data_IF_684651264020
#
_entry.id   IF_684651264020
#
_cell.length_a   1.000
_cell.length_b   1.000
_cell.length_c   1.000
_cell.angle_alpha   90.00
_cell.angle_beta   90.00
_cell.angle_gamma   90.00
#
_symmetry.space_group_name_H-M   'P 1'
#
loop_
_entity.id
_entity.type
_entity.pdbx_description
1 polymer ?
#
# COMPACT_ATOMS: atom_id res chain seq x y z
N UNK A 1 12.99 34.32 7.65
CA UNK A 1 13.38 32.74 7.04
C UNK A 1 13.45 32.53 5.51
N UNK A 2 13.07 33.54 4.55
CA UNK A 2 13.29 32.86 3.10
C UNK A 2 14.46 33.56 2.89
N UNK A 3 15.65 34.89 3.15
CA UNK A 3 17.05 35.14 3.17
C UNK A 3 17.67 34.14 3.87
N UNK A 4 17.27 33.46 4.81
CA UNK A 4 18.42 32.28 5.85
C UNK A 4 17.99 30.75 5.07
N UNK A 5 17.32 30.53 4.47
CA UNK A 5 17.40 29.40 3.36
C UNK A 5 17.96 29.76 2.26
N UNK A 6 17.66 30.39 1.88
CA UNK A 6 19.45 31.11 0.25
C UNK A 6 20.33 30.92 1.11
N UNK A 7 20.80 31.84 2.22
CA UNK A 7 22.24 31.86 2.66
C UNK A 7 22.53 30.26 3.02
N UNK A 8 21.80 29.56 3.85
CA UNK A 8 21.94 27.95 4.25
C UNK A 8 22.41 27.61 2.66
N UNK A 9 21.62 27.12 1.98
CA UNK A 9 21.40 27.03 1.05
C UNK A 9 22.59 26.74 -0.39
N UNK A 10 23.21 28.39 -0.40
CA UNK A 10 24.42 28.81 -0.69
C UNK A 10 25.70 28.42 -0.43
N UNK A 11 25.80 28.43 0.66
CA UNK A 11 26.74 27.66 1.92
C UNK A 11 26.93 26.35 1.62
N UNK A 12 26.25 25.47 0.97
CA UNK A 12 25.84 24.05 1.08
C UNK A 12 26.46 23.92 -0.52
N UNK A 13 25.97 24.29 -1.52
CA UNK A 13 26.09 24.35 -2.54
C UNK A 13 27.48 24.75 -2.91
N UNK A 14 28.10 26.02 -2.03
CA UNK A 14 29.58 26.40 -2.09
C UNK A 14 30.44 25.28 -1.83
N UNK A 15 30.42 24.64 -0.24
CA UNK A 15 31.08 23.98 0.16
C UNK A 15 31.11 22.24 -0.67
N UNK A 16 30.19 22.06 -1.46
CA UNK A 16 29.75 20.63 -2.15
C UNK A 16 31.06 20.65 -3.43
N UNK A 17 30.80 22.02 -4.06
CA UNK A 17 31.44 22.11 -5.35
C UNK A 17 32.89 22.32 -5.06
N UNK A 18 32.91 23.03 -3.89
CA UNK A 18 34.91 22.98 -3.23
C UNK A 18 35.16 21.30 -3.30
N UNK A 19 34.15 20.47 -2.99
CA UNK A 19 34.91 19.22 -2.41
C UNK A 19 34.72 18.53 -3.67
N UNK A 20 34.07 18.73 -4.64
CA UNK A 20 33.78 17.75 -5.98
C UNK A 20 35.07 18.41 -6.79
N UNK A 21 35.70 19.49 -6.69
CA UNK A 21 36.86 20.50 -7.12
C UNK A 21 38.04 19.24 -6.73
N UNK A 22 38.19 19.13 -5.36
CA UNK A 22 39.20 18.70 -4.58
C UNK A 22 39.46 17.06 -5.35
N UNK A 23 38.13 16.47 -5.41
CA UNK A 23 37.80 14.95 -5.48
C UNK A 23 38.60 15.20 -7.30
N UNK A 24 38.74 16.00 -8.34
CA UNK A 24 39.11 16.21 -9.13
C UNK A 24 40.35 16.26 -9.28
N UNK A 25 41.07 16.48 -8.69
CA UNK A 25 42.56 16.98 -8.79
C UNK A 25 43.33 15.24 -8.65
N UNK A 26 42.33 14.77 -7.86
CA UNK A 26 42.82 13.07 -7.52
C UNK A 26 42.47 12.27 -8.16
N UNK A 27 41.14 12.25 -8.74
CA UNK A 27 40.53 11.27 -9.26
C UNK A 27 40.17 11.70 -10.85
N UNK A 28 40.56 12.93 -11.56
CA UNK A 28 40.01 13.58 -12.94
C UNK A 28 38.99 13.92 -12.87
N UNK A 29 38.39 14.81 -13.61
CA UNK A 29 36.93 15.28 -14.01
C UNK A 29 36.27 14.19 -14.23
N UNK A 30 34.50 14.63 -14.57
CA UNK A 30 33.54 13.55 -14.86
C UNK A 30 33.71 13.45 -16.32
N UNK A 31 33.51 12.39 -16.58
CA UNK A 31 33.96 12.12 -18.33
C UNK A 31 33.02 12.93 -19.15
N UNK A 32 31.88 13.37 -18.75
CA UNK A 32 31.52 14.67 -19.98
C UNK A 32 31.56 15.83 -19.31
N UNK A 33 32.68 15.97 -18.82
CA UNK A 33 32.83 17.71 -18.27
C UNK A 33 33.19 18.43 -19.94
N UNK A 34 34.04 17.83 -20.68
CA UNK A 34 34.17 18.68 -21.84
C UNK A 34 32.95 19.09 -22.78
N UNK A 35 32.26 20.40 -23.04
CA UNK A 35 30.74 20.57 -23.05
C UNK A 35 29.96 20.85 -22.04
N UNK A 36 30.19 20.68 -21.05
CA UNK A 36 28.95 20.96 -20.24
C UNK A 36 29.11 22.20 -20.01
N UNK A 37 27.86 22.59 -19.00
CA UNK A 37 27.51 24.35 -18.00
C UNK A 37 28.90 24.66 -17.54
N UNK A 38 29.59 23.67 -17.03
CA UNK A 38 30.98 24.02 -16.22
C UNK A 38 32.05 24.13 -17.06
N UNK A 39 32.10 23.75 -18.41
CA UNK A 39 33.38 24.07 -19.22
C UNK A 39 33.54 25.35 -19.92
N UNK A 40 33.69 26.34 -18.90
CA UNK A 40 34.03 28.05 -18.95
C UNK A 40 35.69 27.96 -18.98
N UNK A 41 36.04 28.68 -20.10
CA UNK A 41 37.71 29.53 -19.66
C UNK A 41 38.45 29.67 -18.18
N UNK A 42 38.70 29.04 -17.54
CA UNK A 42 39.25 29.19 -16.38
C UNK A 42 38.17 28.54 -15.28
N UNK A 43 37.62 27.39 -15.41
CA UNK A 43 36.68 27.18 -14.41
C UNK A 43 37.85 26.09 -13.93
N UNK A 44 37.04 25.69 -12.51
CA UNK A 44 37.88 24.60 -12.10
C UNK A 44 37.42 23.06 -12.33
N UNK A 45 37.76 22.54 -12.48
CA UNK A 45 37.74 20.63 -12.94
C UNK A 45 36.67 20.06 -11.63
N UNK A 46 35.83 19.82 -12.02
CA UNK A 46 34.71 19.30 -10.78
C UNK A 46 34.74 17.47 -11.08
N UNK A 47 34.27 16.68 -9.95
CA UNK A 47 34.56 15.76 -10.34
C UNK A 47 33.03 15.17 -10.66
N UNK A 48 31.86 16.02 -9.66
CA UNK A 48 30.36 14.96 -9.79
C UNK A 48 29.90 16.35 -10.63
N UNK A 49 29.20 16.17 -12.28
CA UNK A 49 27.97 16.98 -12.66
C UNK A 49 26.97 17.75 -11.80
N UNK A 50 26.50 17.19 -10.77
CA UNK A 50 25.22 17.94 -9.70
C UNK A 50 25.72 16.82 -8.17
N UNK A 51 26.16 18.30 -7.00
CA UNK A 51 26.39 17.99 -5.94
C UNK A 51 25.22 18.21 -4.98
N UNK A 52 23.99 18.62 -5.24
CA UNK A 52 23.06 18.74 -4.27
C UNK A 52 21.70 19.03 -4.99
N UNK A 53 20.73 18.13 -4.05
CA UNK A 53 19.46 17.84 -4.14
C UNK A 53 18.75 17.91 -2.88
N UNK A 54 17.12 18.35 -2.41
CA UNK A 54 16.56 18.65 -1.79
C UNK A 54 15.58 16.73 -1.77
N UNK A 55 15.66 15.97 -0.91
CA UNK A 55 14.74 14.76 -1.24
C UNK A 55 13.75 15.20 0.34
N UNK A 56 12.95 14.21 -0.36
CA UNK A 56 12.02 13.69 1.42
C UNK A 56 12.97 13.18 2.30
N UNK A 57 13.13 13.49 3.48
CA UNK A 57 13.80 13.05 4.82
C UNK A 57 12.72 11.68 5.28
N UNK A 58 11.44 11.57 4.83
CA UNK A 58 10.62 11.18 6.21
C UNK A 58 11.08 10.32 7.25
N UNK A 59 11.75 9.32 6.69
CA UNK A 59 12.31 7.66 8.06
C UNK A 59 13.76 8.19 8.50
N UNK A 60 14.63 9.29 7.71
CA UNK A 60 15.65 9.72 8.80
C UNK A 60 15.51 10.68 9.17
N UNK A 61 14.71 11.54 9.14
CA UNK A 61 14.28 12.68 10.06
C UNK A 61 13.82 12.28 11.35
N UNK A 62 13.17 11.13 11.71
CA UNK A 62 12.51 10.65 12.61
C UNK A 62 13.72 9.97 13.61
N UNK A 63 14.79 9.47 12.78
CA UNK A 63 16.03 8.85 13.40
C UNK A 63 16.86 9.71 13.73
N UNK A 64 16.92 11.18 12.89
CA UNK A 64 17.40 12.73 13.22
C UNK A 64 17.02 13.01 14.49
N UNK A 65 16.02 12.99 15.08
CA UNK A 65 15.03 13.63 15.79
C UNK A 65 15.04 14.93 15.25
N UNK A 66 14.78 15.39 13.86
CA UNK A 66 14.40 16.71 13.12
C UNK A 66 13.62 16.87 12.33
N UNK A 67 13.04 17.75 12.34
CA UNK A 67 12.25 18.15 11.02
C UNK A 67 12.27 17.65 9.98
N UNK A 68 11.33 17.61 8.59
CA UNK A 68 11.45 16.65 7.64
C UNK A 68 12.27 17.57 6.35
N UNK A 69 13.25 17.63 6.18
CA UNK A 69 13.59 17.97 5.33
C UNK A 69 13.70 19.81 5.60
N UNK A 70 13.40 20.44 4.05
CA UNK A 70 12.61 22.36 4.43
C UNK A 70 11.55 22.60 4.52
N UNK A 71 10.65 20.91 5.16
CA UNK A 71 9.26 21.03 5.39
C UNK A 71 8.82 22.21 6.53
N UNK A 72 8.15 23.00 6.90
CA UNK A 72 7.34 23.13 8.29
C UNK A 72 6.94 21.93 9.03
N UNK A 73 6.92 22.37 9.89
CA UNK A 73 6.36 21.63 11.14
C UNK A 73 4.77 21.37 10.83
N UNK A 74 4.62 19.99 10.72
CA UNK A 74 2.87 19.87 9.98
C UNK A 74 2.19 20.03 11.30
N UNK A 75 2.26 19.35 12.84
CA UNK A 75 1.87 19.56 13.95
C UNK A 75 2.48 19.47 15.49
N UNK A 76 2.14 20.83 16.04
CA UNK A 76 3.01 20.91 17.03
C UNK A 76 2.51 19.78 18.45
N UNK A 77 1.73 19.06 18.12
CA UNK A 77 1.73 17.81 18.81
C UNK A 77 0.75 16.57 18.01
N UNK A 78 1.52 15.34 18.71
CA UNK A 78 0.37 14.37 17.95
C UNK A 78 0.40 13.18 18.72
N UNK A 79 -0.76 12.81 19.03
CA UNK A 79 -1.11 11.64 19.33
C UNK A 79 -0.65 9.97 18.93
N UNK A 80 0.57 9.32 19.81
CA UNK A 80 0.88 8.24 18.82
C UNK A 80 0.29 7.07 20.01
N UNK A 81 -0.02 6.01 19.17
CA UNK A 81 -0.96 4.82 20.06
C UNK A 81 0.09 3.79 19.94
N UNK A 82 0.84 3.64 21.72
CA UNK A 82 1.52 2.92 22.04
C UNK A 82 1.08 1.40 21.73
N UNK A 83 1.75 0.28 21.90
CA UNK A 83 1.09 -1.28 22.00
C UNK A 83 0.26 -0.94 23.33
N UNK A 84 -0.70 -1.94 23.51
CA UNK A 84 -1.96 -2.02 24.58
C UNK A 84 -3.17 -0.92 24.72
N UNK A 85 -3.14 -0.13 23.56
CA UNK A 85 -3.79 1.22 23.80
C UNK A 85 -4.04 2.25 24.58
N UNK A 86 -2.85 2.41 25.10
CA UNK A 86 -2.52 4.08 25.68
C UNK A 86 -2.22 4.62 24.38
N UNK A 87 -2.47 5.93 24.40
CA UNK A 87 -2.26 6.99 23.84
C UNK A 87 -1.72 7.64 24.71
N UNK A 88 -0.09 7.94 23.71
CA UNK A 88 1.33 8.87 24.20
C UNK A 88 0.87 10.38 23.50
N UNK A 89 0.93 11.27 24.18
CA UNK A 89 0.88 12.70 23.77
C UNK A 89 2.38 13.14 23.31
N UNK A 90 2.73 13.44 22.50
CA UNK A 90 3.78 13.85 21.91
C UNK A 90 4.32 15.35 21.21
N UNK A 91 4.67 15.89 22.09
CA UNK A 91 4.79 17.64 21.76
C UNK A 91 5.74 17.90 21.45
N UNK A 92 6.38 18.71 20.32
CA UNK A 92 7.25 19.04 19.64
C UNK A 92 8.58 19.83 20.96
N UNK A 93 9.65 18.79 20.35
CA UNK A 93 9.83 19.07 22.05
C UNK A 93 10.61 20.31 22.43
N UNK A 94 11.05 21.29 21.30
CA UNK A 94 11.24 22.65 21.68
C UNK A 94 10.40 23.36 21.89
N UNK A 95 9.17 23.36 21.38
CA UNK A 95 7.62 24.24 22.18
C UNK A 95 7.51 23.73 23.49
N UNK A 96 7.36 22.52 24.31
CA UNK A 96 7.37 22.02 25.51
C UNK A 96 8.76 22.77 26.67
N UNK A 97 10.09 22.73 25.73
CA UNK A 97 11.08 23.43 26.47
C UNK A 97 11.18 24.96 26.78
N UNK A 98 10.27 25.63 25.93
CA UNK A 98 10.19 26.99 25.96
C UNK A 98 8.59 26.99 26.59
N UNK A 99 8.04 26.58 26.68
CA UNK A 99 6.60 27.04 27.82
C UNK A 99 6.94 26.64 29.01
N UNK A 100 7.40 25.27 29.25
CA UNK A 100 7.90 25.48 30.63
C UNK A 100 9.13 26.37 30.91
N UNK A 101 9.95 26.98 30.16
CA UNK A 101 10.93 27.86 30.63
C UNK A 101 10.19 29.17 30.82
N UNK A 102 9.55 29.91 30.16
CA UNK A 102 8.32 30.62 30.05
C UNK A 102 7.24 30.51 31.08
N UNK A 103 7.08 29.55 31.90
CA UNK A 103 5.66 29.39 32.51
C UNK A 103 4.62 29.67 31.89
N UNK A 104 4.16 28.98 30.93
CA UNK A 104 2.91 29.16 29.93
C UNK A 104 2.90 27.39 30.03
N UNK A 105 3.21 26.26 30.32
CA UNK A 105 3.33 25.36 30.26
C UNK A 105 2.38 24.65 30.71
N UNK A 106 0.95 24.00 30.87
CA UNK A 106 0.06 23.15 31.10
C UNK A 106 -0.46 21.88 30.46
N UNK A 107 -0.79 20.34 31.40
CA UNK A 107 -1.46 19.67 30.45
C UNK A 107 -2.59 20.03 29.76
N UNK A 108 -3.02 20.79 30.28
CA UNK A 108 -4.32 20.84 29.37
C UNK A 108 -3.77 21.73 28.29
N UNK A 109 -2.97 22.45 28.20
CA UNK A 109 -2.58 23.47 26.91
C UNK A 109 -2.05 22.16 25.79
N UNK A 110 -0.89 21.26 26.71
CA UNK A 110 -0.41 20.34 25.39
C UNK A 110 -1.67 19.35 25.28
N UNK A 111 -3.00 19.34 25.56
CA UNK A 111 -3.83 19.00 25.04
C UNK A 111 -4.86 19.46 24.07
N UNK A 112 -4.93 20.79 24.68
CA UNK A 112 -5.41 22.01 23.52
C UNK A 112 -4.55 21.87 22.06
N UNK A 113 -3.38 21.73 22.30
CA UNK A 113 -2.41 22.02 20.95
C UNK A 113 -2.68 20.89 20.42
N UNK A 114 -2.53 19.76 21.04
CA UNK A 114 -3.03 18.49 20.00
C UNK A 114 -4.07 18.00 19.40
N UNK A 115 -5.28 19.21 20.02
CA UNK A 115 -6.24 18.54 19.38
C UNK A 115 -6.88 19.74 18.32
N UNK A 116 -5.81 21.18 18.52
CA UNK A 116 -6.14 21.41 17.53
C UNK A 116 -5.10 21.54 16.17
N UNK A 117 -4.19 21.00 16.60
CA UNK A 117 -2.98 20.87 15.06
C UNK A 117 -2.16 22.33 15.67
N UNK A 118 -2.23 23.27 16.03
CA UNK A 118 -1.69 24.67 16.20
C UNK A 118 -1.93 25.80 17.26
N UNK A 119 -1.09 26.34 17.29
CA UNK A 119 -0.93 27.36 18.59
C UNK A 119 -1.85 28.65 18.14
N UNK A 120 -2.22 29.33 17.16
CA UNK A 120 -2.54 30.35 16.82
C UNK A 120 -3.72 31.09 17.62
N UNK A 121 -4.44 30.31 17.82
CA UNK A 121 -5.76 30.55 18.23
C UNK A 121 -5.89 30.48 19.95
N UNK A 122 -4.51 30.45 20.55
CA UNK A 122 -4.46 29.93 22.08
C UNK A 122 -3.73 31.31 22.88
N UNK A 123 -5.03 31.99 22.90
CA UNK A 123 -4.01 32.99 24.05
C UNK A 123 -3.62 32.99 25.20
N UNK A 124 -3.48 31.42 25.90
CA UNK A 124 -2.49 31.27 26.88
C UNK A 124 -1.38 31.18 26.25
N UNK A 125 -0.77 31.20 24.97
CA UNK A 125 0.73 31.02 24.18
C UNK A 125 0.90 32.68 24.08
N UNK A 126 1.53 33.19 24.37
CA UNK A 126 2.29 34.48 24.15
C UNK A 126 2.27 34.71 22.84
N UNK A 127 2.05 35.96 22.14
CA UNK A 127 1.99 36.06 20.67
C UNK A 127 3.32 36.42 20.14
N UNK A 128 4.59 36.09 20.47
CA UNK A 128 5.90 36.09 20.56
C UNK A 128 5.92 34.78 19.63
N UNK A 129 5.77 33.82 20.63
CA UNK A 129 5.34 32.51 20.43
C UNK A 129 4.76 31.86 19.67
N UNK A 130 3.36 32.32 19.60
CA UNK A 130 2.54 31.94 18.59
C UNK A 130 2.74 32.26 16.87
N UNK A 131 3.77 33.61 17.00
CA UNK A 131 4.63 33.49 15.43
C UNK A 131 6.25 33.13 14.98
N UNK A 132 6.19 32.18 15.74
CA UNK A 132 7.32 31.50 15.79
C UNK A 132 6.80 29.67 15.57
N UNK A 133 6.00 29.63 16.76
CA UNK A 133 5.27 27.59 16.20
C UNK A 133 3.95 28.16 15.14
N UNK A 134 4.67 28.58 13.92
CA UNK A 134 3.58 28.32 12.90
C UNK A 134 3.91 26.54 12.69
N UNK A 135 2.47 26.16 11.90
CA UNK A 135 2.18 24.92 11.51
C UNK A 135 2.31 25.11 9.63
N UNK A 136 2.50 23.90 8.91
CA UNK A 136 2.45 23.60 7.63
C UNK A 136 1.26 24.31 7.38
N UNK A 137 0.25 24.69 8.22
CA UNK A 137 -1.01 24.92 7.47
C UNK A 137 -1.39 26.68 8.11
N UNK A 138 -0.63 26.76 9.13
CA UNK A 138 -0.53 28.64 9.07
C UNK A 138 -0.21 29.29 7.96
N UNK A 139 0.72 28.28 7.21
CA UNK A 139 1.53 29.65 6.44
C UNK A 139 0.75 29.46 5.31
N UNK A 140 0.82 30.43 4.57
CA UNK A 140 0.50 30.63 3.27
C UNK A 140 0.37 30.34 2.04
N UNK A 141 0.10 29.84 0.81
CA UNK A 141 1.32 29.15 -0.13
C UNK A 141 1.95 29.92 -0.44
N UNK A 142 2.04 31.53 -0.73
CA UNK A 142 3.11 31.98 -0.99
C UNK A 142 4.62 31.94 -0.34
N UNK A 143 4.42 31.97 0.63
CA UNK A 143 5.73 31.81 1.57
C UNK A 143 6.41 30.06 1.28
N UNK A 144 5.74 29.55 1.59
CA UNK A 144 6.06 27.78 0.79
C UNK A 144 6.76 27.86 -0.78
N UNK A 145 5.87 28.56 -1.73
CA UNK A 145 6.39 28.76 -2.64
C UNK A 145 8.31 29.46 -2.68
N UNK A 146 7.94 30.97 -2.00
CA UNK A 146 9.07 31.91 -1.75
C UNK A 146 10.40 31.24 -0.91
N UNK A 147 10.03 30.14 -0.09
CA UNK A 147 11.14 29.56 0.61
C UNK A 147 11.94 28.01 -0.44
N UNK A 148 10.70 27.30 -1.14
CA UNK A 148 10.94 26.13 -2.36
C UNK A 148 12.03 26.71 -2.92
N UNK A 149 11.79 28.58 -3.50
CA UNK A 149 12.18 28.92 -4.76
C UNK A 149 14.03 29.68 -4.36
N UNK A 150 13.91 29.73 -3.24
CA UNK A 150 15.20 30.00 -2.37
C UNK A 150 16.24 29.09 -2.26
N UNK A 151 15.58 27.70 -2.19
CA UNK A 151 16.41 26.73 -1.82
C UNK A 151 16.88 25.67 -3.47
N UNK A 152 16.18 26.35 -4.37
CA UNK A 152 16.10 25.90 -5.72
C UNK A 152 16.97 26.32 -6.32
N UNK A 153 17.04 27.66 -6.44
CA UNK A 153 18.44 29.13 -6.51
C UNK A 153 19.47 28.05 -6.59
N UNK A 154 20.13 27.42 -5.46
CA UNK A 154 21.37 26.89 -5.05
C UNK A 154 21.43 25.21 -5.28
N UNK A 155 20.36 24.91 -5.64
CA UNK A 155 20.25 23.34 -5.90
C UNK A 155 20.45 22.85 -7.36
N UNK A 156 21.62 21.96 -7.86
CA UNK A 156 21.42 21.24 -8.69
C UNK A 156 20.44 20.78 -9.65
N UNK A 157 19.54 19.83 -8.81
CA UNK A 157 19.05 18.82 -9.12
C UNK A 157 17.20 19.80 -8.52
N UNK A 158 16.74 18.66 -8.06
CA UNK A 158 15.48 19.17 -7.95
C UNK A 158 15.15 19.98 -6.12
N UNK A 159 14.46 20.48 -5.99
CA UNK A 159 13.64 20.48 -4.37
C UNK A 159 12.71 19.47 -4.39
N UNK A 160 12.48 18.64 -2.93
CA UNK A 160 11.23 18.17 -2.55
C UNK A 160 10.17 19.07 -1.54
N UNK A 161 9.52 19.71 -2.47
CA UNK A 161 8.80 20.33 -1.21
C UNK A 161 6.92 20.51 -0.99
N UNK A 162 6.60 20.53 -0.22
CA UNK A 162 4.83 20.35 -0.46
C UNK A 162 4.63 21.53 0.16
N UNK A 163 3.40 22.42 -1.12
CA UNK A 163 2.77 23.75 -0.72
C UNK A 163 1.53 22.98 -0.53
N UNK A 164 0.78 23.71 1.39
CA UNK A 164 0.06 23.02 1.47
C UNK A 164 -1.36 24.24 1.81
N UNK A 165 -2.84 23.61 0.84
CA UNK A 165 -3.21 24.46 0.77
C UNK A 165 -4.72 24.63 1.91
N UNK A 166 -5.18 25.39 2.39
CA UNK A 166 -6.31 24.73 3.09
C UNK A 166 -7.61 24.39 2.25
N UNK A 167 -8.38 23.96 3.10
CA UNK A 167 -9.54 22.95 2.59
C UNK A 167 -10.16 23.87 1.57
N UNK A 168 -10.67 24.86 1.76
CA UNK A 168 -11.46 25.59 0.86
C UNK A 168 -10.57 26.26 -0.33
N UNK A 169 -9.41 26.60 -0.54
CA UNK A 169 -8.75 26.30 -1.82
C UNK A 169 -9.20 25.91 -2.99
N UNK A 170 -9.42 27.25 -4.08
CA UNK A 170 -10.32 27.27 -5.00
C UNK A 170 -8.73 26.71 -6.32
N UNK A 171 -9.67 25.92 -7.24
CA UNK A 171 -8.71 25.73 -8.57
C UNK A 171 -7.73 26.70 -9.65
N UNK A 172 -8.44 28.33 -9.16
CA UNK A 172 -7.26 29.17 -9.68
C UNK A 172 -6.39 29.36 -8.59
N UNK A 173 -6.28 29.29 -7.31
CA UNK A 173 -5.13 29.26 -5.96
C UNK A 173 -4.48 28.36 -6.53
N UNK A 174 -5.03 27.15 -7.16
CA UNK A 174 -3.60 26.21 -7.49
C UNK A 174 -2.89 26.47 -8.93
N UNK A 175 -3.52 26.66 -9.56
CA UNK A 175 -2.83 27.58 -10.74
C UNK A 175 -2.12 28.37 -10.88
N UNK A 176 -2.67 29.48 -9.84
CA UNK A 176 -2.00 30.77 -9.46
C UNK A 176 -0.66 30.01 -8.93
N UNK A 177 -0.38 29.34 -8.16
CA UNK A 177 0.49 28.91 -7.44
C UNK A 177 1.90 28.08 -8.31
N UNK A 178 1.21 27.30 -9.12
CA UNK A 178 1.96 26.75 -10.26
C UNK A 178 3.08 27.82 -11.22
N UNK A 179 2.05 28.64 -11.38
CA UNK A 179 2.60 30.24 -12.26
C UNK A 179 3.83 30.46 -11.64
N UNK A 180 3.23 30.96 -10.23
CA UNK A 180 4.22 31.99 -9.53
C UNK A 180 5.55 30.96 -9.05
N UNK A 181 5.59 29.71 -8.60
CA UNK A 181 6.66 28.39 -8.74
C UNK A 181 7.50 28.28 -10.15
N UNK A 182 6.72 28.45 -11.45
CA UNK A 182 7.55 28.42 -12.92
C UNK A 182 8.11 29.87 -12.49
N UNK A 183 7.69 31.33 -12.50
CA UNK A 183 8.17 32.12 -12.72
C UNK A 183 9.64 32.60 -11.74
N UNK A 184 9.20 32.28 -10.47
CA UNK A 184 10.35 31.99 -9.59
C UNK A 184 11.52 30.86 -9.59
N UNK A 185 11.13 30.66 -10.62
CA UNK A 185 12.39 29.59 -11.17
C UNK A 185 12.51 28.38 -10.41
N UNK A 186 11.00 27.29 -10.05
CA UNK A 186 11.16 26.28 -9.56
C UNK A 186 11.39 25.07 -10.52
N UNK A 187 12.05 24.13 -10.37
CA UNK A 187 11.90 22.95 -11.25
C UNK A 187 10.87 22.10 -11.18
N UNK A 188 9.58 22.31 -10.22
CA UNK A 188 8.87 21.35 -10.05
C UNK A 188 7.60 21.88 -8.73
N UNK A 189 6.62 21.55 -8.91
CA UNK A 189 5.48 22.18 -7.30
C UNK A 189 5.07 21.05 -7.35
N UNK A 190 4.57 20.61 -5.59
CA UNK A 190 3.50 19.35 -4.98
C UNK A 190 2.75 20.23 -4.38
N UNK A 191 1.42 20.37 -4.70
CA UNK A 191 0.56 20.37 -3.81
C UNK A 191 0.06 19.57 -2.90
N UNK A 192 -0.79 19.99 -1.93
CA UNK A 192 -1.55 19.46 -1.06
C UNK A 192 -2.83 19.91 -0.38
N UNK A 193 -4.15 20.07 -1.00
CA UNK A 193 -4.79 20.79 -0.56
C UNK A 193 -5.92 19.86 0.55
N UNK A 194 -5.66 20.79 1.68
CA UNK A 194 -6.27 20.21 3.23
C UNK A 194 -7.77 19.68 2.87
N UNK A 195 -7.76 17.82 2.88
CA UNK A 195 -9.53 17.35 2.78
C UNK A 195 -9.39 16.84 1.41
N UNK A 196 -8.52 16.57 0.67
CA UNK A 196 -8.45 16.25 -0.40
C UNK A 196 -8.22 14.95 -0.50
N UNK A 197 -8.06 14.17 -0.18
CA UNK A 197 -7.79 12.59 0.09
C UNK A 197 -8.79 12.11 1.48
N UNK A 198 -9.70 11.18 1.37
CA UNK A 198 -10.30 10.14 2.35
C UNK A 198 -9.26 9.88 3.42
N UNK A 199 -8.25 9.25 3.00
CA UNK A 199 -7.24 9.11 3.98
C UNK A 199 -5.74 9.63 4.35
N UNK A 200 -6.14 10.16 4.93
CA UNK A 200 -4.78 11.39 5.43
C UNK A 200 -3.55 10.31 6.54
N UNK A 201 -2.54 10.19 5.90
CA UNK A 201 -1.45 9.76 6.95
C UNK A 201 -1.02 10.96 8.03
N UNK A 202 -1.10 12.11 7.95
CA UNK A 202 -0.92 13.01 9.08
C UNK A 202 -2.09 13.65 9.31
N UNK A 203 -3.02 14.09 10.34
CA UNK A 203 -4.25 14.66 10.24
C UNK A 203 -4.12 15.11 11.01
N UNK A 204 -4.50 17.01 11.06
CA UNK A 204 -4.94 17.97 12.51
C UNK A 204 -5.69 17.15 13.39
N UNK A 205 -4.98 17.35 14.77
CA UNK A 205 -6.12 17.39 15.43
C UNK A 205 -6.65 15.87 15.98
N UNK A 206 -7.15 16.15 17.03
CA UNK A 206 -8.18 14.99 17.10
C UNK A 206 -9.28 14.59 15.90
N UNK A 207 -8.92 14.34 15.03
CA UNK A 207 -9.92 13.57 13.84
C UNK A 207 -9.23 12.27 14.47
N UNK A 208 -10.38 11.73 15.19
CA UNK A 208 -10.19 10.42 15.25
C UNK A 208 -10.47 9.47 13.34
N UNK A 209 -9.24 9.39 12.87
CA UNK A 209 -8.96 8.57 12.13
C UNK A 209 -8.99 7.26 13.23
N UNK A 210 -10.01 7.22 13.02
CA UNK A 210 -10.67 5.03 12.83
C UNK A 210 -9.49 4.82 11.91
N UNK A 211 -8.31 4.60 12.13
CA UNK A 211 -7.71 3.54 11.76
C UNK A 211 -8.35 2.42 12.46
N UNK A 212 -9.14 1.88 12.23
CA UNK A 212 -9.93 0.45 12.53
C UNK A 212 -8.80 -0.10 11.80
N UNK A 213 -7.88 -0.64 13.02
CA UNK A 213 -7.68 -2.42 13.20
C UNK A 213 -9.51 -2.88 13.12
N UNK A 214 -9.89 -3.00 11.79
CA UNK A 214 -10.93 -3.66 11.38
C UNK A 214 -10.54 -4.84 11.96
N UNK A 215 -10.85 -5.73 12.94
CA UNK A 215 -10.55 -6.51 13.72
C UNK A 215 -11.77 -7.23 12.93
N UNK A 216 -11.26 -8.00 11.77
CA UNK A 216 -12.38 -8.88 10.79
C UNK A 216 -12.46 -9.76 11.44
N UNK A 217 -13.74 -9.75 12.00
CA UNK A 217 -14.47 -10.27 12.94
C UNK A 217 -14.73 -11.01 11.63
N UNK A 218 -15.67 -12.25 11.62
CA UNK A 218 -16.24 -12.95 10.83
C UNK A 218 -17.91 -12.68 10.74
N UNK A 219 -18.59 -12.16 10.02
CA UNK A 219 -19.84 -12.32 9.75
C UNK A 219 -20.99 -13.40 10.74
N UNK A 220 -21.76 -12.70 11.47
CA UNK A 220 -22.48 -14.13 11.92
C UNK A 220 -23.24 -15.21 11.00
N UNK A 221 -23.19 -16.32 11.11
CA UNK A 221 -23.47 -16.86 10.07
C UNK A 221 -25.50 -17.09 10.65
N UNK A 222 -26.08 -16.28 9.42
CA UNK A 222 -27.25 -16.81 9.43
C UNK A 222 -28.03 -18.32 9.20
N UNK A 223 -28.99 -18.28 9.57
CA UNK A 223 -30.05 -19.68 9.24
C UNK A 223 -29.80 -20.13 8.22
N UNK A 224 -30.33 -18.84 6.97
CA UNK A 224 -31.07 -19.49 5.74
C UNK A 224 -29.61 -18.82 5.09
N UNK A 225 -29.18 -19.47 4.03
CA UNK A 225 -28.29 -18.47 2.68
C UNK A 225 -28.70 -19.05 1.75
N UNK A 226 -28.98 -18.55 0.43
CA UNK A 226 -29.24 -18.42 -0.89
C UNK A 226 -27.71 -19.03 -1.46
N UNK A 227 -27.63 -19.98 -2.75
CA UNK A 227 -26.62 -20.37 -3.76
C UNK A 227 -26.77 -21.07 -4.60
N UNK A 228 -25.85 -21.42 -5.28
CA UNK A 228 -25.72 -22.51 -6.32
C UNK A 228 -24.37 -23.69 -6.15
N UNK A 229 -24.85 -24.77 -6.68
CA UNK A 229 -24.08 -25.86 -6.63
C UNK A 229 -23.50 -25.90 -8.25
N UNK A 230 -22.22 -25.87 -8.23
CA UNK A 230 -21.82 -26.25 -9.61
C UNK A 230 -20.87 -27.86 -10.03
N UNK A 231 -21.10 -28.72 -10.65
CA UNK A 231 -20.07 -29.75 -10.80
C UNK A 231 -19.74 -29.73 -11.69
N UNK A 232 -18.03 -29.88 -11.57
CA UNK A 232 -17.12 -29.37 -11.48
C UNK A 232 -16.04 -30.97 -11.69
N UNK A 233 -15.72 -30.92 -13.59
CA UNK A 233 -14.57 -32.59 -13.42
C UNK A 233 -13.38 -32.22 -13.30
N UNK A 234 -12.24 -32.53 -12.22
CA UNK A 234 -10.92 -32.26 -12.46
C UNK A 234 -10.28 -33.70 -12.63
N UNK A 235 -9.15 -33.96 -12.94
CA UNK A 235 -7.71 -34.37 -13.67
C UNK A 235 -8.15 -35.63 -12.60
N UNK A 236 -8.14 -35.70 -11.48
CA UNK A 236 -7.91 -37.14 -10.81
C UNK A 236 -9.43 -37.91 -10.95
N UNK A 237 -10.23 -38.17 -11.91
CA UNK A 237 -11.11 -38.83 -12.82
C UNK A 237 -12.11 -38.83 -11.60
N UNK A 238 -12.12 -37.45 -11.09
CA UNK A 238 -13.49 -37.13 -9.75
C UNK A 238 -14.23 -36.36 -10.27
N UNK A 239 -15.54 -35.70 -9.99
CA UNK A 239 -16.16 -34.40 -9.80
C UNK A 239 -15.94 -33.68 -8.22
N UNK A 240 -15.96 -32.65 -8.61
CA UNK A 240 -15.74 -31.59 -7.36
C UNK A 240 -16.81 -30.42 -7.31
N UNK A 241 -17.68 -30.40 -6.40
CA UNK A 241 -18.94 -29.79 -6.27
C UNK A 241 -18.70 -28.75 -5.27
N UNK A 242 -18.45 -27.77 -6.16
CA UNK A 242 -18.68 -26.50 -5.77
C UNK A 242 -20.00 -25.48 -5.12
N UNK A 243 -20.03 -25.18 -4.12
CA UNK A 243 -21.31 -24.76 -3.28
C UNK A 243 -20.96 -22.78 -3.47
N UNK A 244 -21.28 -22.22 -3.33
CA UNK A 244 -21.16 -20.96 -3.69
C UNK A 244 -22.44 -20.53 -3.32
N UNK A 245 -22.50 -19.86 -1.67
CA UNK A 245 -23.29 -19.15 -1.14
C UNK A 245 -22.98 -17.38 -0.73
N UNK A 246 -24.28 -17.16 -1.04
CA UNK A 246 -24.41 -15.40 -0.46
C UNK A 246 -25.24 -15.20 0.43
N UNK A 247 -25.51 -14.05 0.98
CA UNK A 247 -26.03 -13.47 2.17
C UNK A 247 -26.44 -11.81 1.59
N UNK A 248 -27.35 -11.62 2.41
CA UNK A 248 -27.92 -10.08 2.27
C UNK A 248 -26.82 -8.77 1.79
N UNK A 249 -25.23 -9.37 1.99
CA UNK A 249 -24.26 -8.15 2.03
C UNK A 249 -23.00 -8.59 0.90
N UNK A 250 -24.01 -9.92 0.24
CA UNK A 250 -23.05 -10.48 -1.06
C UNK A 250 -22.89 -12.19 -0.95
N UNK A 251 -21.56 -12.32 -1.48
CA UNK A 251 -20.77 -13.77 -1.29
C UNK A 251 -20.23 -14.39 -0.02
N UNK A 252 -20.82 -15.21 0.33
CA UNK A 252 -20.72 -15.31 2.18
C UNK A 252 -19.65 -17.04 2.64
N UNK A 253 -20.36 -17.51 1.76
CA UNK A 253 -19.39 -18.82 1.71
C UNK A 253 -19.22 -19.96 0.82
N UNK A 254 -18.19 -20.71 0.85
CA UNK A 254 -17.80 -21.87 -0.35
C UNK A 254 -17.61 -23.37 0.15
N UNK A 255 -17.94 -23.92 -0.46
CA UNK A 255 -18.13 -25.45 -0.18
C UNK A 255 -17.36 -26.20 -0.96
N UNK A 256 -16.15 -26.90 -1.23
CA UNK A 256 -16.00 -27.98 -2.49
C UNK A 256 -15.67 -29.39 -1.52
N UNK A 257 -16.92 -29.99 -2.02
CA UNK A 257 -17.43 -31.34 -1.52
C UNK A 257 -16.50 -32.37 -2.94
N UNK A 258 -16.28 -33.46 -2.52
CA UNK A 258 -15.75 -34.55 -3.99
C UNK A 258 -16.57 -36.04 -3.01
N UNK A 259 -17.16 -36.35 -4.05
CA UNK A 259 -18.64 -37.38 -4.05
C UNK A 259 -18.41 -38.34 -3.18
N UNK A 260 -16.96 -38.92 -3.51
CA UNK A 260 -16.29 -40.52 -2.72
C UNK A 260 -15.41 -39.95 -1.64
N UNK A 261 -15.47 -41.01 -0.48
CA UNK A 261 -14.76 -41.30 1.23
C UNK A 261 -13.67 -40.88 0.78
N UNK A 262 -13.14 -40.01 1.57
CA UNK A 262 -11.51 -39.60 1.99
C UNK A 262 -10.47 -39.47 1.38
N UNK A 263 -9.58 -38.65 1.51
CA UNK A 263 -8.53 -38.80 0.74
C UNK A 263 -7.40 -37.18 1.04
N UNK A 264 -6.67 -36.54 0.41
CA UNK A 264 -5.99 -35.57 0.89
C UNK A 264 -6.30 -34.69 -0.28
N UNK A 265 -6.83 -34.79 -1.02
CA UNK A 265 -7.64 -34.06 -1.46
C UNK A 265 -9.39 -33.69 -1.79
N UNK A 266 -9.66 -34.48 -0.81
CA UNK A 266 -10.89 -34.15 -0.54
C UNK A 266 -10.66 -33.20 0.97
N UNK A 267 -9.93 -33.52 1.55
CA UNK A 267 -9.35 -33.00 2.58
C UNK A 267 -8.60 -31.10 3.19
N UNK A 268 -8.03 -31.51 1.75
CA UNK A 268 -7.41 -29.69 1.19
C UNK A 268 -8.46 -29.57 0.16
N UNK A 269 -9.03 -29.47 -0.09
CA UNK A 269 -10.45 -28.60 -0.56
C UNK A 269 -11.82 -28.31 0.78
N UNK A 270 -12.02 -29.13 1.43
CA UNK A 270 -12.65 -28.96 2.91
C UNK A 270 -11.64 -27.59 3.64
N UNK A 271 -10.39 -27.42 3.80
CA UNK A 271 -9.91 -26.70 4.36
C UNK A 271 -9.58 -25.34 3.43
N UNK A 272 -9.55 -25.46 2.35
CA UNK A 272 -9.82 -24.62 1.13
C UNK A 272 -11.01 -23.83 0.79
N UNK A 273 -11.73 -24.57 1.21
CA UNK A 273 -13.89 -24.15 1.03
C UNK A 273 -13.72 -23.38 2.55
N UNK A 274 -13.09 -23.81 3.60
CA UNK A 274 -13.58 -23.18 4.87
C UNK A 274 -12.72 -21.87 5.28
N UNK A 275 -11.31 -22.08 4.77
CA UNK A 275 -10.60 -20.35 4.71
C UNK A 275 -11.22 -19.57 3.68
N UNK A 276 -11.48 -19.73 2.46
CA UNK A 276 -12.12 -19.19 1.91
C UNK A 276 -13.62 -18.22 2.63
N UNK A 277 -14.10 -19.22 2.95
CA UNK A 277 -15.52 -18.73 3.75
C UNK A 277 -15.00 -17.87 4.83
N UNK A 278 -14.01 -18.17 5.58
CA UNK A 278 -13.36 -17.06 6.67
C UNK A 278 -12.98 -15.82 6.07
N UNK A 279 -12.42 -16.20 4.68
CA UNK A 279 -11.90 -14.70 4.26
C UNK A 279 -13.21 -13.81 3.90
N UNK A 280 -14.23 -14.24 3.50
CA UNK A 280 -15.68 -13.50 2.63
C UNK A 280 -16.23 -13.30 3.88
N UNK A 281 -16.13 -13.83 5.04
CA UNK A 281 -16.73 -13.43 6.04
C UNK A 281 -16.02 -12.37 6.82
N UNK A 282 -15.25 -12.22 6.98
CA UNK A 282 -13.77 -11.29 7.05
C UNK A 282 -14.03 -9.90 5.99
N UNK A 283 -14.48 -9.82 5.42
CA UNK A 283 -14.18 -8.37 4.19
C UNK A 283 -12.98 -8.89 3.58
N UNK A 284 -12.19 -9.83 3.20
CA UNK A 284 -11.75 -10.12 2.03
C UNK A 284 -12.00 -10.23 0.97
N UNK A 285 -11.42 -8.50 0.23
CA UNK A 285 -11.89 -8.80 -1.53
C UNK A 285 -12.07 -10.03 -2.62
N UNK A 286 -13.43 -10.74 -2.43
CA UNK A 286 -13.28 -11.68 -3.42
C UNK A 286 -12.39 -11.59 -4.74
N UNK A 287 -12.49 -10.43 -5.39
CA UNK A 287 -11.58 -10.52 -7.05
C UNK A 287 -10.12 -10.96 -6.39
N UNK A 288 -9.61 -10.87 -5.09
CA UNK A 288 -8.28 -11.03 -4.80
C UNK A 288 -8.61 -12.51 -4.22
N UNK A 289 -9.13 -13.35 -3.85
CA UNK A 289 -9.05 -14.42 -3.48
C UNK A 289 -9.64 -15.40 -4.61
N UNK A 290 -10.35 -14.79 -5.62
CA UNK A 290 -10.16 -15.66 -7.01
C UNK A 290 -8.96 -15.70 -7.62
N UNK A 291 -8.08 -14.60 -7.97
CA UNK A 291 -6.49 -14.89 -8.58
C UNK A 291 -6.07 -15.31 -7.37
N UNK A 292 -6.01 -15.72 -6.37
CA UNK A 292 -4.94 -16.36 -5.93
C UNK A 292 -5.38 -17.94 -5.79
N UNK A 293 -6.21 -18.18 -6.14
CA UNK A 293 -7.10 -19.86 -6.37
C UNK A 293 -6.51 -20.14 -8.23
N UNK A 294 -7.24 -19.04 -9.01
CA UNK A 294 -7.26 -19.45 -10.82
C UNK A 294 -5.15 -19.79 -10.67
N UNK A 295 -5.47 -20.76 -11.90
CA UNK A 295 -3.64 -21.22 -12.17
C UNK A 295 -3.15 -21.71 -11.45
N UNK A 296 -3.72 -22.33 -10.24
CA UNK A 296 -3.04 -23.19 -9.27
C UNK A 296 -3.61 -24.75 -10.30
N UNK A 297 -1.99 -25.45 -10.27
CA UNK A 297 -1.66 -26.74 -10.87
C UNK A 297 -1.54 -27.89 -10.39
N UNK A 298 -2.65 -28.98 -10.17
CA UNK A 298 -2.28 -30.32 -9.71
C UNK A 298 -1.38 -31.15 -11.03
N UNK A 299 -0.64 -32.43 -10.68
CA UNK A 299 -0.27 -32.81 -11.94
C UNK A 299 -1.03 -33.68 -13.06
N UNK A 300 -2.25 -33.68 -12.45
CA UNK A 300 -3.69 -34.34 -13.38
C UNK A 300 -4.93 -33.06 -13.53
N UNK A 301 -4.33 -32.49 -14.42
CA UNK A 301 -5.49 -31.25 -15.27
C UNK A 301 -6.88 -32.01 -16.10
N UNK A 302 -7.87 -31.86 -15.79
CA UNK A 302 -8.73 -31.83 -16.52
C UNK A 302 -9.44 -31.06 -17.85
N UNK A 303 -10.56 -31.47 -18.61
CA UNK A 303 -10.78 -30.54 -19.68
C UNK A 303 -12.01 -30.92 -19.67
N UNK A 304 -13.31 -29.44 -19.28
CA UNK A 304 -14.62 -29.59 -19.47
C UNK A 304 -15.22 -28.26 -20.10
N UNK A 305 -15.48 -28.64 -21.36
CA UNK A 305 -16.60 -27.83 -21.40
C UNK A 305 -16.06 -26.50 -22.23
N UNK A 306 -14.50 -26.77 -22.64
CA UNK A 306 -13.39 -25.55 -23.92
C UNK A 306 -12.61 -25.15 -22.83
N UNK A 307 -13.04 -25.49 -21.64
CA UNK A 307 -11.75 -24.38 -20.48
C UNK A 307 -11.06 -26.11 -19.78
N UNK A 308 -9.62 -25.53 -19.86
CA UNK A 308 -8.82 -26.57 -18.94
C UNK A 308 -8.98 -26.36 -17.61
N UNK A 309 -9.31 -27.57 -16.74
CA UNK A 309 -9.33 -27.18 -15.17
C UNK A 309 -7.96 -27.90 -14.70
N UNK A 310 -7.35 -26.45 -14.03
CA UNK A 310 -5.82 -27.52 -13.46
C UNK A 310 -5.69 -27.95 -12.09
N UNK A 311 -6.61 -27.35 -11.16
CA UNK A 311 -6.81 -28.03 -9.82
C UNK A 311 -8.06 -28.38 -9.20
N UNK A 312 -8.35 -28.81 -7.96
CA UNK A 312 -9.27 -28.45 -7.09
C UNK A 312 -9.65 -26.79 -6.39
N UNK A 313 -7.89 -26.43 -6.69
CA UNK A 313 -8.11 -24.85 -6.10
C UNK A 313 -8.73 -23.99 -7.20
N UNK A 314 -8.12 -24.37 -8.79
CA UNK A 314 -8.51 -23.90 -9.54
C UNK A 314 -10.00 -23.75 -10.33
N UNK A 315 -10.63 -25.00 -9.66
CA UNK A 315 -11.63 -25.69 -10.52
C UNK A 315 -12.60 -24.56 -9.32
N UNK A 316 -12.22 -24.24 -7.47
CA UNK A 316 -13.37 -23.28 -7.06
C UNK A 316 -12.90 -21.83 -7.26
N UNK A 317 -11.74 -21.44 -8.17
CA UNK A 317 -11.76 -19.57 -8.29
C UNK A 317 -12.69 -19.58 -9.43
N UNK A 318 -11.97 -20.62 -10.68
CA UNK A 318 -13.28 -20.29 -11.71
C UNK A 318 -14.49 -20.47 -11.29
N UNK A 319 -15.40 -21.32 -10.55
CA UNK A 319 -16.91 -21.26 -10.10
C UNK A 319 -16.91 -20.04 -9.38
N UNK A 320 -16.47 -19.63 -8.59
CA UNK A 320 -16.39 -18.20 -7.68
C UNK A 320 -16.36 -16.94 -9.16
N UNK A 321 -15.87 -17.33 -9.76
CA UNK A 321 -15.22 -15.97 -11.23
C UNK A 321 -16.62 -16.00 -12.12
N UNK A 322 -17.12 -17.32 -12.55
CA UNK A 322 -18.46 -17.56 -13.15
C UNK A 322 -19.27 -16.96 -12.15
N UNK A 323 -19.67 -17.26 -11.07
CA UNK A 323 -20.61 -17.06 -10.07
C UNK A 323 -21.11 -15.50 -10.20
N UNK A 324 -19.72 -14.54 -10.08
CA UNK A 324 -19.57 -12.82 -9.96
C UNK A 324 -19.95 -12.59 -11.60
N UNK A 325 -19.98 -12.76 -12.78
CA UNK A 325 -20.02 -12.95 -13.53
C UNK A 325 -21.15 -12.99 -14.03
N UNK A 326 -21.64 -14.54 -13.77
CA UNK A 326 -23.17 -14.99 -14.29
C UNK A 326 -24.22 -14.49 -13.79
N UNK A 327 -23.99 -13.71 -12.57
CA UNK A 327 -25.09 -13.32 -11.90
C UNK A 327 -25.92 -11.78 -12.35
N UNK A 328 -24.96 -11.45 -14.24
CA UNK A 328 -25.62 -11.01 -15.02
C UNK A 328 -26.16 -11.18 -16.42
N UNK A 329 -26.39 -12.95 -16.19
CA UNK A 329 -27.49 -13.56 -17.14
C UNK A 329 -27.79 -14.68 -16.89
N UNK A 330 -29.17 -15.26 -16.81
CA UNK A 330 -30.14 -16.43 -16.42
C UNK A 330 -28.91 -17.29 -17.13
N UNK A 331 -28.63 -18.57 -16.56
CA UNK A 331 -28.32 -19.75 -16.83
C UNK A 331 -29.09 -21.07 -17.73
N UNK A 332 -29.26 -21.07 -18.65
CA UNK A 332 -29.30 -22.63 -19.43
C UNK A 332 -28.33 -23.85 -19.19
N UNK A 333 -29.01 -24.57 -18.79
CA UNK A 333 -28.72 -26.11 -18.43
C UNK A 333 -28.50 -27.15 -19.71
N UNK A 334 -26.86 -27.28 -20.04
CA UNK A 334 -27.24 -28.39 -20.87
C UNK A 334 -25.53 -29.54 -20.19
N UNK A 335 -26.43 -30.49 -20.96
CA UNK A 335 -25.92 -31.56 -20.31
C UNK A 335 -24.88 -32.06 -21.72
N UNK A 336 -23.78 -32.51 -21.18
CA UNK A 336 -22.69 -34.05 -21.92
C UNK A 336 -21.26 -33.72 -22.09
N UNK A 337 -20.48 -33.96 -21.56
CA UNK A 337 -19.15 -34.14 -22.35
C UNK A 337 -18.44 -35.12 -22.05
N UNK A 338 -17.92 -35.79 -22.72
CA UNK A 338 -16.85 -36.96 -22.84
C UNK A 338 -15.57 -36.78 -22.58
N UNK A 339 -15.26 -37.47 -21.04
CA UNK A 339 -13.99 -37.57 -20.68
C UNK A 339 -13.35 -38.08 -21.25
N UNK A 340 -12.03 -37.01 -21.36
CA UNK A 340 -10.54 -37.51 -22.18
C UNK A 340 -9.58 -37.61 -21.71
N UNK A 341 -9.10 -38.99 -21.88
CA UNK A 341 -7.97 -39.44 -20.76
C UNK A 341 -6.93 -38.98 -20.76
N UNK A 342 -6.75 -37.76 -19.87
CA UNK A 342 -5.12 -37.09 -20.21
C UNK A 342 -4.18 -37.68 -19.76
N UNK A 343 -3.26 -38.32 -20.66
CA UNK A 343 -1.82 -38.09 -20.58
C UNK A 343 -1.39 -37.08 -19.76
N UNK A 344 -0.79 -36.67 -19.06
CA UNK A 344 0.09 -36.11 -18.46
C UNK A 344 0.11 -36.06 -16.56
N UNK A 345 1.23 -36.25 -15.73
CA UNK A 345 0.97 -36.29 -13.94
C UNK A 345 -0.39 -37.35 -13.20
N UNK A 346 0.18 -38.02 -12.48
CA UNK A 346 -0.51 -39.35 -12.05
C UNK A 346 -0.68 -38.66 -10.65
N UNK A 347 -2.09 -39.08 -10.35
CA UNK A 347 -2.53 -38.65 -9.28
C UNK A 347 -1.53 -39.92 -8.21
N UNK A 348 -1.25 -39.56 -6.70
CA UNK A 348 -1.13 -40.48 -5.75
C UNK A 348 -2.35 -41.41 -4.86
N UNK A 349 -3.25 -40.80 -5.14
CA UNK A 349 -4.16 -41.73 -4.94
C UNK A 349 -5.23 -42.06 -5.88
N UNK A 350 -6.59 -43.33 -5.57
CA UNK A 350 -6.50 -44.24 -6.21
C UNK A 350 -8.17 -43.23 -6.74
N UNK A 351 -8.60 -43.32 -8.05
CA UNK A 351 -9.87 -42.61 -8.33
C UNK A 351 -11.31 -43.06 -7.17
N UNK A 352 -11.08 -44.49 -7.13
CA UNK A 352 -12.52 -45.22 -6.67
C UNK A 352 -12.51 -45.03 -4.85
N UNK A 353 -11.31 -45.27 -4.27
CA UNK A 353 -11.40 -45.23 -3.02
C UNK A 353 -10.80 -44.12 -1.97
N UNK A 354 -9.95 -43.26 -2.82
CA UNK A 354 -9.21 -42.44 -2.37
C UNK A 354 -7.79 -42.46 -1.63
N UNK A 355 -7.34 -44.57 -1.55
CA UNK A 355 -6.45 -44.58 -1.26
C UNK A 355 -4.70 -44.57 -1.83
N UNK A 356 -3.53 -44.72 -1.47
CA UNK A 356 -2.52 -44.25 -2.09
C UNK A 356 -2.46 -45.69 -2.92
N UNK A 357 -2.62 -45.32 -4.15
CA UNK A 357 -2.23 -46.12 -4.99
C UNK A 357 -0.18 -46.18 -5.48
N UNK A 358 0.13 -47.53 -5.30
CA UNK A 358 0.86 -48.14 -5.86
C UNK A 358 1.33 -48.66 -6.96
N UNK A 359 2.86 -48.59 -7.63
CA UNK A 359 3.08 -48.80 -8.95
C UNK A 359 3.84 -50.45 -8.95
N UNK A 360 2.92 -51.16 -9.33
CA UNK A 360 2.87 -52.74 -9.72
C UNK A 360 2.74 -53.67 -10.73
N UNK A 361 4.09 -54.27 -11.19
CA UNK A 361 3.60 -54.89 -12.24
C UNK A 361 3.18 -54.38 -13.46
N UNK A 362 4.37 -52.63 -13.75
CA UNK A 362 4.19 -51.71 -14.64
C UNK A 362 2.79 -50.73 -14.79
N UNK A 363 2.37 -50.89 -13.65
CA UNK A 363 1.06 -50.09 -13.39
C UNK A 363 0.77 -49.42 -12.13
N UNK A 364 -0.20 -48.60 -12.12
CA UNK A 364 -1.01 -48.19 -10.70
C UNK A 364 -2.16 -49.07 -10.56
N UNK A 365 -1.55 -49.66 -9.40
CA UNK A 365 -2.73 -50.32 -8.63
C UNK A 365 -2.96 -49.92 -7.24
N UNK A 366 -4.45 -50.01 -7.23
CA UNK A 366 -5.04 -49.40 -5.52
C UNK A 366 -4.89 -50.81 -4.59
N UNK A 367 -4.33 -51.20 -3.53
CA UNK A 367 -4.26 -52.32 -3.40
C UNK A 367 -5.32 -52.08 -2.14
N UNK A 368 -6.80 -51.45 -1.87
CA UNK A 368 -7.48 -51.33 -1.36
C UNK A 368 -9.12 -51.89 -2.39
N UNK A 369 -9.27 -51.12 -3.39
CA UNK A 369 -10.05 -51.33 -4.15
C UNK A 369 -10.30 -52.56 -5.37
N UNK A 370 -8.89 -52.78 -6.10
CA UNK A 370 -8.18 -53.32 -6.67
C UNK A 370 -8.44 -52.73 -8.16
N UNK A 371 -8.62 -51.37 -7.75
CA UNK A 371 -8.14 -50.51 -9.18
C UNK A 371 -7.33 -50.77 -9.97
N UNK A 372 -6.63 -50.63 -11.46
CA UNK A 372 -5.50 -50.68 -11.85
C UNK A 372 -5.99 -49.60 -13.32
N UNK A 373 -4.96 -48.84 -13.32
CA UNK A 373 -5.13 -47.64 -14.53
C UNK A 373 -5.00 -48.22 -15.69
N UNK A 374 -4.37 -49.77 -16.01
CA UNK A 374 -4.05 -49.90 -17.47
C UNK A 374 -5.23 -50.86 -17.72
N UNK A 375 -6.27 -50.94 -16.76
CA UNK A 375 -7.61 -52.14 -17.46
C UNK A 375 -7.60 -52.85 -16.73
#
# INVERSE_FOLDING_TARGET
>A
AVGMAESIMSFFQERARQASAMLAEQRGAFPNFPGSIYDTSGARKIRNATVTTIAPTGSISIIAGASSGIEPIYALAYQRNVLDGDRLLEVNPLFEQIARDEGFYSEELAKLVAETGSVQQLDEVPLEWRRIFVTAHDIDPEWHIRVQAAFQRHTDNAVSKTINFPHDASRQDVEDAYLRAYEAGCKGLTVYRDGSRAAQVLVKGLVEVEAGRVTRTPRPRPTVTKGMTEKITVGCGQSIYVTINEDQNGLFEVFATMGKSGGCMASQSEAIGRLISLGLRSGIDTPEIIKQLEGIRCPAPAWQEGNIILSCADAIGKAMHRYVNDSSTSLAVSSSGTVARNLLGMCPECPDCGTMVEFAEGCLRCPSCGYSQCG
#
